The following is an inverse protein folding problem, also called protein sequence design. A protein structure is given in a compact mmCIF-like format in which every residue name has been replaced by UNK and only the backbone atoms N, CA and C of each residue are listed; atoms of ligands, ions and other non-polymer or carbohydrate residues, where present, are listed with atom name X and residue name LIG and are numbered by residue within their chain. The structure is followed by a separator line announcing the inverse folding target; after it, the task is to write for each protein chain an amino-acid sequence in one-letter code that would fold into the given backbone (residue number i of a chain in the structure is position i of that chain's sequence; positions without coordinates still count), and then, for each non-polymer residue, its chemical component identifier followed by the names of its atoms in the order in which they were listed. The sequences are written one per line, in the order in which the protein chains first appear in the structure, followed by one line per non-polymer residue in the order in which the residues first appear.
data_IF_977775988619
#
_entry.id   IF_977775988619
#
_cell.length_a   1.000
_cell.length_b   1.000
_cell.length_c   1.000
_cell.angle_alpha   90.00
_cell.angle_beta   90.00
_cell.angle_gamma   90.00
#
_symmetry.space_group_name_H-M   'P 1'
#
loop_
_entity.id
_entity.type
_entity.pdbx_description
1 polymer ?
#
# COMPACT_ATOMS: atom_id res chain seq x y z
N UNK A 1 2.11 -5.81 18.78
CA UNK A 1 1.87 -4.41 18.73
C UNK A 1 1.91 -3.84 17.51
N UNK A 2 2.97 -3.64 16.42
CA UNK A 2 2.91 -3.18 15.51
C UNK A 2 1.25 -3.59 14.22
N UNK A 3 1.26 -4.97 14.56
CA UNK A 3 0.42 -5.32 13.79
C UNK A 3 -1.21 -4.63 13.76
N UNK A 4 -1.26 -4.75 15.80
CA UNK A 4 -2.43 -4.45 16.10
C UNK A 4 -3.09 -3.02 15.33
N UNK A 5 -1.68 -1.96 15.87
CA UNK A 5 -1.56 -0.79 15.34
C UNK A 5 -1.94 -0.55 13.69
N UNK A 6 -1.17 -1.49 13.19
CA UNK A 6 -1.69 -1.40 11.44
C UNK A 6 -3.54 -1.65 11.37
N UNK A 7 -3.95 -2.40 12.13
CA UNK A 7 -5.36 -2.72 11.76
C UNK A 7 -6.21 -1.79 12.89
N UNK A 8 -5.95 -0.86 13.39
CA UNK A 8 -6.99 0.12 14.75
C UNK A 8 -7.47 0.88 13.66
N UNK A 9 -8.89 1.17 13.93
CA UNK A 9 -10.24 1.66 12.78
C UNK A 9 -10.52 2.66 13.80
N UNK A 10 -10.26 3.01 15.42
CA UNK A 10 -11.22 4.58 15.77
C UNK A 10 -10.58 5.75 15.53
N UNK A 11 -11.29 6.53 15.63
CA UNK A 11 -10.99 7.87 15.75
C UNK A 11 -9.92 8.30 16.41
N UNK A 12 -8.83 9.14 15.34
CA UNK A 12 -7.41 9.66 16.04
C UNK A 12 -6.36 8.42 15.53
N UNK A 13 -6.55 7.00 15.04
CA UNK A 13 -5.48 6.65 14.22
C UNK A 13 -5.19 6.65 13.18
N UNK A 14 -5.40 5.40 12.30
CA UNK A 14 -5.10 5.49 10.86
C UNK A 14 -6.48 6.12 9.97
N UNK A 15 -6.09 6.82 9.18
CA UNK A 15 -7.32 7.57 7.77
C UNK A 15 -7.53 6.03 7.24
N UNK A 16 -6.27 5.56 7.03
CA UNK A 16 -6.50 4.35 6.48
C UNK A 16 -6.19 2.77 6.99
N UNK A 17 -6.57 1.71 7.80
CA UNK A 17 -6.22 0.37 8.33
C UNK A 17 -5.72 -0.49 7.52
N UNK A 18 -4.68 -0.78 7.20
CA UNK A 18 -4.45 -1.25 5.93
C UNK A 18 -4.77 -3.30 6.02
N UNK A 19 -5.06 -3.15 8.07
CA UNK A 19 -5.02 -4.25 8.02
C UNK A 19 -6.61 -4.46 8.77
N UNK A 20 -7.46 -5.87 8.77
CA UNK A 20 -9.26 -5.58 9.12
C UNK A 20 -9.07 -6.23 10.59
N UNK A 21 -9.53 -4.75 11.32
CA UNK A 21 -9.52 -5.31 12.79
C UNK A 21 -10.62 -6.66 13.40
N UNK A 22 -10.08 -7.73 13.00
CA UNK A 22 -11.19 -8.80 13.44
C UNK A 22 -11.68 -9.08 15.03
N UNK A 23 -12.12 -8.55 15.60
CA UNK A 23 -11.76 -8.64 17.14
C UNK A 23 -11.59 -7.72 18.10
N UNK A 24 -11.10 -7.17 19.19
CA UNK A 24 -10.60 -6.77 19.97
C UNK A 24 -9.53 -5.63 19.88
N UNK A 25 -9.79 -4.93 18.80
CA UNK A 25 -7.64 -4.33 18.75
C UNK A 25 -7.64 -3.34 18.97
N UNK A 26 -8.76 -2.97 20.25
CA UNK A 26 -8.57 -1.54 21.41
C UNK A 26 -9.44 -0.35 20.66
N UNK A 27 -10.02 0.43 21.35
CA UNK A 27 -11.18 1.40 21.23
C UNK A 27 -10.34 2.54 21.91
N UNK A 28 -10.94 3.64 20.90
CA UNK A 28 -10.99 4.97 21.37
C UNK A 28 -10.97 5.45 23.09
N UNK A 29 -11.44 4.87 24.28
CA UNK A 29 -11.77 4.60 25.23
C UNK A 29 -10.28 4.79 25.98
N UNK A 30 -9.62 3.89 25.81
CA UNK A 30 -8.04 3.61 26.74
C UNK A 30 -7.05 4.47 25.34
N UNK A 31 -7.20 4.49 24.26
CA UNK A 31 -5.95 5.10 23.30
C UNK A 31 -5.48 3.59 22.39
N UNK A 32 -6.33 2.16 22.23
CA UNK A 32 -6.24 0.70 21.90
C UNK A 32 -5.07 0.33 22.97
N UNK A 33 -5.41 0.63 24.09
CA UNK A 33 -4.54 -0.06 25.25
C UNK A 33 -5.51 -1.56 25.66
N UNK A 34 -6.58 -1.08 25.87
CA UNK A 34 -7.73 -2.08 25.96
C UNK A 34 -7.45 -2.96 24.52
N UNK A 35 -6.67 -3.42 23.71
CA UNK A 35 -6.77 -4.00 22.75
C UNK A 35 -6.88 -5.50 23.72
N UNK A 36 -7.43 -6.64 22.88
CA UNK A 36 -7.27 -8.18 23.31
C UNK A 36 -5.49 -8.38 22.76
N UNK A 37 -5.11 -9.63 24.03
CA UNK A 37 -3.70 -10.16 23.52
C UNK A 37 -3.96 -10.95 21.73
N UNK A 38 -3.17 -10.92 20.97
CA UNK A 38 -2.62 -10.96 19.62
C UNK A 38 -2.98 -12.46 19.68
N UNK A 39 -3.21 -13.73 20.44
CA UNK A 39 -3.74 -14.82 20.43
C UNK A 39 -5.56 -14.97 19.92
N UNK A 40 -6.42 -13.78 20.38
CA UNK A 40 -7.19 -13.69 20.51
C UNK A 40 -8.32 -12.95 19.69
N UNK A 41 -7.16 -12.19 18.63
CA UNK A 41 -7.82 -11.36 17.67
C UNK A 41 -6.97 -11.96 15.98
N UNK A 42 -7.80 -12.06 15.08
CA UNK A 42 -7.42 -12.03 14.04
C UNK A 42 -7.42 -10.68 13.05
N UNK A 43 -6.35 -11.17 11.98
CA UNK A 43 -6.21 -9.67 10.68
C UNK A 43 -6.77 -10.59 9.52
N UNK A 44 -7.04 -9.53 8.46
CA UNK A 44 -6.24 -10.04 7.00
C UNK A 44 -6.29 -8.56 6.27
N UNK A 45 -5.81 -8.24 5.25
CA UNK A 45 -5.44 -7.29 4.28
C UNK A 45 -6.65 -6.92 3.89
N UNK A 46 -6.75 -5.31 4.22
CA UNK A 46 -8.39 -4.85 3.98
C UNK A 46 -7.99 -4.92 2.28
N UNK A 47 -9.26 -4.73 1.57
CA UNK A 47 -9.31 -4.39 0.28
C UNK A 47 -8.70 -3.39 -0.59
N UNK A 48 -9.05 -2.38 0.21
CA UNK A 48 -8.00 -1.09 -0.39
C UNK A 48 -6.93 -1.13 -0.38
N UNK A 49 -6.12 -2.09 0.54
CA UNK A 49 -4.61 -2.26 0.59
C UNK A 49 -3.83 -2.64 -0.90
N UNK A 50 -4.63 -3.14 -1.73
CA UNK A 50 -4.27 -3.60 -3.19
C UNK A 50 -4.90 -2.31 -4.11
N UNK A 51 -5.62 -1.84 -3.76
CA UNK A 51 -5.54 -0.31 -5.00
C UNK A 51 -4.55 0.65 -4.63
N UNK A 52 -4.20 0.60 -3.15
CA UNK A 52 -2.52 1.12 -2.48
C UNK A 52 -1.40 0.99 -3.42
N UNK A 53 -1.53 -0.20 -3.26
CA UNK A 53 -0.32 -0.93 -3.40
C UNK A 53 -0.69 -1.76 -4.81
N UNK A 54 0.13 -1.64 -5.94
CA UNK A 54 -0.17 -1.93 -7.52
C UNK A 54 0.64 -3.84 -7.55
N UNK A 55 0.09 -4.76 -7.22
CA UNK A 55 0.66 -6.20 -7.62
C UNK A 55 1.85 -5.71 -8.70
N UNK A 56 1.57 -5.24 -9.99
CA UNK A 56 2.21 -5.22 -10.72
C UNK A 56 4.12 -4.36 -10.43
N UNK A 57 3.45 -3.20 -9.71
CA UNK A 57 4.70 -2.65 -8.96
C UNK A 57 6.05 -3.78 -8.41
N UNK A 58 5.59 -4.91 -7.87
CA UNK A 58 6.27 -5.65 -6.97
C UNK A 58 7.52 -5.95 -7.54
N UNK A 59 7.44 -6.53 -9.04
CA UNK A 59 8.34 -6.35 -10.17
C UNK A 59 9.79 -5.57 -9.55
N UNK A 60 9.11 -4.17 -9.77
CA UNK A 60 10.49 -2.70 -9.43
C UNK A 60 10.99 -2.71 -8.40
N UNK A 61 10.74 -3.21 -7.38
CA UNK A 61 10.62 -2.81 -5.68
C UNK A 61 12.29 -3.63 -5.78
N UNK A 62 13.31 -3.12 -4.76
CA UNK A 62 14.59 -3.43 -4.76
C UNK A 62 13.94 -4.26 -3.35
N UNK A 63 14.50 -6.13 -3.44
CA UNK A 63 14.26 -6.96 -2.34
C UNK A 63 15.78 -6.80 -1.36
N UNK A 64 15.35 -6.83 -0.50
CA UNK A 64 16.83 -6.79 1.01
C UNK A 64 17.11 -8.76 0.37
N UNK A 65 18.17 -9.04 0.97
CA UNK A 65 18.72 -10.40 1.14
C UNK A 65 19.00 -10.46 2.68
N UNK A 66 18.59 -11.97 3.27
CA UNK A 66 18.84 -11.80 4.86
C UNK A 66 19.10 -13.40 4.78
N UNK A 67 20.72 -14.22 5.25
CA UNK A 67 20.56 -15.23 4.94
C UNK A 67 20.42 -16.78 3.50
N UNK A 68 20.35 -15.58 2.87
CA UNK A 68 20.05 -15.96 1.04
C UNK A 68 18.95 -16.21 1.03
N UNK A 69 18.04 -15.36 1.80
CA UNK A 69 16.67 -15.26 1.65
C UNK A 69 15.95 -13.83 1.22
N UNK A 70 15.54 -14.05 -0.05
CA UNK A 70 15.00 -12.51 0.00
C UNK A 70 14.17 -12.21 0.73
N UNK A 71 13.84 -11.21 1.20
CA UNK A 71 12.96 -10.71 3.10
C UNK A 71 12.20 -9.54 1.87
N UNK A 72 11.41 -8.59 2.59
CA UNK A 72 10.32 -7.66 1.99
C UNK A 72 11.39 -6.55 1.19
N UNK A 73 10.93 -5.81 0.55
CA UNK A 73 12.22 -4.53 -0.27
C UNK A 73 11.85 -3.32 0.81
N UNK A 74 13.28 -2.71 0.29
CA UNK A 74 13.96 -1.49 1.38
C UNK A 74 12.52 -0.61 1.55
N UNK A 75 11.54 -0.24 0.53
CA UNK A 75 10.23 0.69 0.96
C UNK A 75 9.10 -0.07 -0.62
N UNK A 76 7.96 0.00 -0.01
CA UNK A 76 7.04 -0.19 -1.07
C UNK A 76 6.65 1.16 -1.65
N UNK A 77 6.02 1.08 -2.74
CA UNK A 77 5.29 1.95 -3.19
C UNK A 77 3.73 2.04 -3.51
N UNK A 78 3.24 2.84 -2.77
CA UNK A 78 2.14 2.99 -2.93
C UNK A 78 1.36 4.52 -4.19
N UNK A 79 0.18 3.71 -4.59
CA UNK A 79 0.08 5.02 -5.46
C UNK A 79 -0.39 6.19 -4.98
N UNK A 80 -0.65 6.63 -3.56
CA UNK A 80 -0.47 7.60 -2.48
C UNK A 80 0.31 7.76 -1.67
N UNK A 81 0.84 8.56 -0.97
CA UNK A 81 2.03 8.65 -0.01
C UNK A 81 1.48 8.30 1.26
N UNK A 82 1.07 6.99 1.77
CA UNK A 82 0.61 6.64 2.85
C UNK A 82 1.48 7.12 4.28
N UNK A 83 2.70 7.59 4.33
CA UNK A 83 3.06 9.06 5.55
C UNK A 83 2.30 9.59 5.50
N UNK A 84 1.32 10.35 4.90
CA UNK A 84 0.17 11.32 4.55
C UNK A 84 -0.77 11.07 5.03
N UNK A 85 -1.02 9.61 4.59
CA UNK A 85 -2.17 9.51 4.98
C UNK A 85 -2.76 9.33 6.26
N UNK A 86 -2.01 8.34 7.22
CA UNK A 86 -1.65 7.59 8.17
C UNK A 86 -0.93 8.85 9.43
N UNK A 87 0.19 9.44 8.73
CA UNK A 87 0.82 10.36 9.40
C UNK A 87 2.33 9.28 9.98
N UNK A 88 2.67 9.66 10.96
CA UNK A 88 4.28 9.32 11.73
C UNK A 88 4.44 9.46 12.94
N UNK A 89 5.16 9.12 14.11
CA UNK A 89 5.33 9.22 15.52
C UNK A 89 6.36 8.29 15.39
N UNK A 90 7.33 8.91 15.69
CA UNK A 90 8.94 8.25 16.39
C UNK A 90 9.76 8.85 16.56
N UNK A 91 10.86 8.40 18.17
CA UNK A 91 11.68 9.02 18.55
C UNK A 91 12.67 7.92 18.65
N UNK A 92 13.63 8.69 17.85
CA UNK A 92 15.26 7.91 17.56
C UNK A 92 16.07 8.68 18.33
N UNK A 93 17.46 8.22 17.76
CA UNK A 93 18.53 8.71 18.81
C UNK A 93 18.52 10.48 17.99
N UNK A 94 18.54 11.13 18.53
CA UNK A 94 18.84 12.66 18.33
C UNK A 94 18.21 13.15 17.25
N UNK A 95 16.98 12.32 16.89
CA UNK A 95 15.52 12.73 15.97
C UNK A 95 14.76 12.57 16.54
N UNK A 96 13.61 13.19 16.67
CA UNK A 96 12.17 12.73 16.43
C UNK A 96 10.69 12.78 15.37
N UNK A 97 10.16 12.78 15.00
CA UNK A 97 9.34 12.85 14.01
C UNK A 97 7.94 13.26 14.53
N UNK A 98 6.68 13.88 14.21
CA UNK A 98 5.49 14.20 14.38
C UNK A 98 5.27 14.78 13.06
N UNK A 99 4.16 13.69 12.32
CA UNK A 99 3.28 14.01 11.29
C UNK A 99 2.37 13.52 11.23
N UNK A 100 1.11 14.69 11.67
CA UNK A 100 -0.32 14.43 11.64
C UNK A 100 -0.69 13.80 10.31
N UNK A 101 -1.77 12.95 10.71
CA UNK A 101 -2.48 12.14 9.31
C UNK A 101 -2.88 13.68 8.43
N UNK A 102 -3.35 13.07 6.78
CA UNK A 102 -3.83 14.09 6.05
C UNK A 102 -5.09 13.01 5.38
N UNK A 103 -6.12 14.17 4.69
CA UNK A 103 -7.05 13.79 4.33
C UNK A 103 -6.58 12.89 2.25
N UNK A 104 -6.94 11.75 2.62
CA UNK A 104 -6.60 11.04 1.26
C UNK A 104 -7.11 11.57 -0.14
N UNK A 105 -7.99 12.68 -0.15
CA UNK A 105 -8.65 13.20 -1.39
C UNK A 105 -8.31 14.31 -1.68
N UNK A 106 -7.62 15.12 -0.18
CA UNK A 106 -6.98 16.29 -0.77
C UNK A 106 -5.26 15.59 -1.40
N UNK A 107 -4.91 14.77 -0.48
CA UNK A 107 -3.15 14.31 -1.36
C UNK A 107 -3.88 14.02 -2.21
N UNK A 108 -4.75 13.15 -3.13
CA UNK A 108 -4.94 12.84 -4.54
C UNK A 108 -5.28 13.44 -5.61
N UNK A 109 -6.10 15.11 -4.64
CA UNK A 109 -6.17 16.18 -5.86
C UNK A 109 -4.70 16.97 -6.23
N UNK A 110 -4.01 17.32 -4.76
CA UNK A 110 -2.53 17.41 -5.21
C UNK A 110 -2.03 16.57 -6.09
N UNK A 111 -1.51 15.63 -6.25
CA UNK A 111 -1.53 14.59 -6.83
C UNK A 111 -1.54 14.59 -8.97
N UNK A 112 -2.85 15.16 -8.85
CA UNK A 112 -3.78 15.75 -9.98
C UNK A 112 -2.81 17.21 -10.62
N UNK A 113 -3.29 17.80 -9.65
CA UNK A 113 -2.22 19.39 -9.92
C UNK A 113 -1.03 18.90 -10.53
N UNK A 114 -0.39 18.27 -9.47
CA UNK A 114 1.12 17.88 -9.97
C UNK A 114 1.09 17.23 -11.39
N UNK A 115 0.57 16.61 -11.98
CA UNK A 115 0.40 16.01 -13.28
C UNK A 115 0.01 17.04 -14.20
N UNK A 116 -0.68 18.24 -13.72
CA UNK A 116 -1.23 18.75 -15.00
C UNK A 116 -0.32 20.17 -14.64
N UNK A 117 0.78 20.61 -13.96
CA UNK A 117 1.59 21.46 -13.65
C UNK A 117 1.21 22.45 -12.80
N UNK A 118 0.41 22.17 -11.99
CA UNK A 118 -0.79 23.23 -11.24
C UNK A 118 -0.01 23.45 -10.17
N UNK A 119 0.15 24.51 -9.24
CA UNK A 119 0.40 24.33 -8.00
C UNK A 119 -0.54 23.82 -6.98
N UNK A 120 0.49 23.41 -6.13
CA UNK A 120 -0.38 22.46 -4.85
C UNK A 120 -0.69 23.23 -4.07
N UNK A 121 -2.29 22.53 -2.99
CA UNK A 121 -3.10 23.56 -2.41
C UNK A 121 -2.26 22.63 -0.74
N UNK A 122 -2.57 23.72 -0.14
CA UNK A 122 -2.46 23.67 1.48
C UNK A 122 -3.06 22.55 1.85
N UNK A 123 -2.42 21.33 2.72
CA UNK A 123 -3.53 20.59 3.55
C UNK A 123 -3.36 20.86 4.70
N UNK A 124 -4.47 20.31 5.26
CA UNK A 124 -5.01 20.77 7.09
C UNK A 124 -5.05 19.45 7.49
N UNK A 125 -4.35 19.16 8.67
CA UNK A 125 -4.02 17.60 9.00
C UNK A 125 -5.46 17.27 9.72
N UNK A 126 -6.14 15.99 9.38
CA UNK A 126 -7.10 15.51 8.91
C UNK A 126 -7.46 14.13 9.66
N UNK A 127 -8.75 13.60 10.38
CA UNK A 127 -8.67 12.16 10.82
C UNK A 127 -10.17 11.91 10.63
N UNK A 128 -10.07 10.60 10.31
CA UNK A 128 -11.24 10.07 9.71
C UNK A 128 -12.10 10.03 10.57
N UNK A 129 -13.27 10.52 10.43
CA UNK A 129 -14.52 10.83 11.16
C UNK A 129 -14.79 11.17 12.55
N UNK A 130 -14.13 12.11 12.66
CA UNK A 130 -13.74 12.89 13.67
C UNK A 130 -14.56 13.77 13.02
N UNK A 131 -15.81 14.38 14.04
CA UNK A 131 -16.68 15.55 13.64
C UNK A 131 -16.14 16.91 14.32
N UNK A 132 -14.70 17.12 14.81
CA UNK A 132 -14.46 18.54 15.61
C UNK A 132 -14.46 19.65 14.51
N UNK A 133 -13.58 20.43 14.96
CA UNK A 133 -13.37 21.85 14.34
C UNK A 133 -11.75 21.98 14.43
N UNK A 134 -11.27 21.92 13.04
CA UNK A 134 -9.82 22.37 12.87
C UNK A 134 -9.67 23.77 12.65
N UNK A 135 -8.77 24.28 13.11
CA UNK A 135 -8.81 26.20 13.34
C UNK A 135 -7.21 26.56 12.63
N UNK A 136 -6.86 26.86 12.08
CA UNK A 136 -5.37 27.23 11.54
C UNK A 136 -5.06 28.50 12.56
N UNK A 137 -3.82 28.75 12.96
CA UNK A 137 -3.50 29.20 14.04
C UNK A 137 -2.66 30.64 13.86
N UNK A 138 -1.97 30.27 12.48
CA UNK A 138 -0.69 31.05 11.71
C UNK A 138 -1.48 31.45 10.69
N UNK A 139 -1.06 32.24 9.98
CA UNK A 139 -0.83 33.09 8.30
C UNK A 139 -0.35 31.57 7.74
N UNK A 140 0.86 30.99 7.98
CA UNK A 140 1.35 30.54 7.08
C UNK A 140 1.03 28.98 7.49
N UNK A 141 0.34 28.79 8.26
CA UNK A 141 -1.01 27.08 8.26
C UNK A 141 0.09 26.03 8.71
N UNK A 142 1.16 26.54 9.57
CA UNK A 142 1.99 25.28 10.63
C UNK A 142 1.26 24.73 11.70
N UNK A 143 0.47 25.69 12.23
CA UNK A 143 -0.14 25.46 13.82
C UNK A 143 -1.47 25.91 13.41
N UNK A 144 -2.32 24.62 13.75
CA UNK A 144 -3.63 24.15 14.33
C UNK A 144 -4.15 24.21 15.50
N UNK A 145 -5.25 23.99 15.44
CA UNK A 145 -5.78 23.71 17.28
C UNK A 145 -7.44 22.67 16.91
N UNK A 146 -7.42 21.55 17.16
CA UNK A 146 -7.75 20.96 17.02
C UNK A 146 -9.13 20.37 18.25
N UNK A 147 -10.41 20.93 18.15
CA UNK A 147 -11.43 20.85 19.14
C UNK A 147 -12.35 19.86 19.08
N UNK A 148 -12.75 19.80 20.02
CA UNK A 148 -13.75 18.35 20.57
C UNK A 148 -14.96 19.11 19.96
N UNK A 149 -16.45 18.65 20.13
CA UNK A 149 -17.57 19.55 20.13
C UNK A 149 -18.24 19.51 21.26
N UNK A 150 -18.35 20.51 22.39
CA UNK A 150 -19.24 21.27 23.50
C UNK A 150 -20.26 21.94 23.51
N UNK A 151 -21.50 21.90 23.55
CA UNK A 151 -22.60 22.85 23.72
C UNK A 151 -23.18 22.84 25.04
N UNK A 152 -23.76 24.61 25.23
CA UNK A 152 -24.47 24.79 26.63
C UNK A 152 -26.09 23.96 26.00
N UNK A 153 -26.68 23.16 26.93
CA UNK A 153 -27.82 22.49 26.62
C UNK A 153 -28.57 23.12 28.25
N UNK A 154 -28.17 23.81 28.95
CA UNK A 154 -28.73 24.61 30.07
C UNK A 154 -28.30 25.24 30.59
N UNK A 155 -29.08 26.18 31.70
CA UNK A 155 -28.11 27.22 32.29
C UNK A 155 -27.09 27.25 33.02
N UNK A 156 -27.04 25.94 33.78
CA UNK A 156 -25.58 25.84 34.18
C UNK A 156 -25.17 24.31 33.27
N UNK A 157 -25.93 23.51 32.48
CA UNK A 157 -25.93 22.36 32.05
C UNK A 157 -24.59 22.09 30.85
N UNK A 158 -24.48 21.39 30.46
CA UNK A 158 -23.21 21.24 29.21
C UNK A 158 -22.70 19.97 28.66
N UNK A 159 -22.99 19.99 27.46
CA UNK A 159 -23.30 18.59 26.90
C UNK A 159 -21.46 18.30 25.98
N UNK A 160 -20.93 17.32 26.52
CA UNK A 160 -19.57 17.14 25.53
C UNK A 160 -20.23 16.17 24.54
N UNK A 161 -19.97 16.16 23.14
CA UNK A 161 -20.51 14.86 22.39
C UNK A 161 -19.12 14.70 21.41
N UNK A 162 -17.76 15.31 21.67
CA UNK A 162 -16.49 14.74 20.74
C UNK A 162 -15.40 15.41 21.32
N UNK A 163 -14.65 14.11 21.14
CA UNK A 163 -13.12 14.76 21.66
C UNK A 163 -12.12 15.23 20.49
N UNK A 164 -11.00 15.90 21.12
CA UNK A 164 -10.47 16.55 19.74
C UNK A 164 -9.36 14.83 19.92
N UNK A 165 -9.38 14.73 18.40
CA UNK A 165 -8.00 13.78 18.22
C UNK A 165 -7.27 13.30 19.08
N UNK A 166 -6.19 12.29 18.95
CA UNK A 166 -5.78 11.83 19.74
C UNK A 166 -6.17 11.63 21.29
N UNK A 167 -7.51 12.39 21.65
CA UNK A 167 -8.09 12.50 23.53
C UNK A 167 -8.63 11.09 23.43
N UNK A 168 -8.24 10.72 25.17
CA UNK A 168 -9.35 9.16 24.88
C UNK A 168 -10.45 9.64 26.39
N UNK A 169 -11.16 8.72 26.05
CA UNK A 169 -12.66 9.25 27.00
C UNK A 169 -11.77 8.89 28.27
N UNK A 170 -11.02 7.66 28.58
CA UNK A 170 -10.79 7.54 30.29
C UNK A 170 -9.94 8.90 30.73
N UNK A 171 -9.17 9.59 29.51
CA UNK A 171 -8.10 10.57 30.01
C UNK A 171 -9.49 12.13 30.54
N UNK A 172 -10.08 12.09 29.74
CA UNK A 172 -11.34 13.17 29.99
C UNK A 172 -12.14 12.91 30.98
N UNK A 173 -12.62 11.59 31.55
CA UNK A 173 -13.22 11.08 32.34
C UNK A 173 -12.48 10.88 33.78
N UNK A 174 -11.07 10.87 33.52
CA UNK A 174 -10.31 11.32 35.20
C UNK A 174 -10.51 12.41 35.40
N UNK A 175 -10.54 13.43 34.50
CA UNK A 175 -10.60 14.88 34.72
C UNK A 175 -12.31 15.19 34.58
N UNK A 176 -12.93 14.63 34.52
CA UNK A 176 -14.05 15.04 35.28
C UNK A 176 -14.68 14.54 36.58
N UNK A 177 -14.36 13.61 36.90
CA UNK A 177 -14.13 12.90 38.23
C UNK A 177 -13.52 13.36 39.36
N UNK A 178 -12.25 13.81 38.81
CA UNK A 178 -11.54 14.88 39.73
C UNK A 178 -12.04 16.68 39.81
N UNK A 179 -12.81 16.67 39.29
CA UNK A 179 -13.94 17.80 38.88
C UNK A 179 -15.07 17.93 39.91
N UNK A 180 -15.23 16.53 40.08
CA UNK A 180 -16.70 16.01 40.73
C UNK A 180 -16.16 15.73 41.89
N UNK A 181 -15.46 14.88 42.22
CA UNK A 181 -15.14 14.63 43.74
C UNK A 181 -14.23 15.50 44.20
N UNK A 182 -13.45 16.11 43.71
CA UNK A 182 -12.25 16.98 44.40
C UNK A 182 -11.25 15.73 44.15
N UNK A 183 -9.65 16.01 44.45
CA UNK A 183 -8.45 15.58 44.95
C UNK A 183 -7.48 16.11 45.88
N UNK A 184 -6.41 15.41 46.44
CA UNK A 184 -5.55 17.12 47.16
C UNK A 184 -4.98 18.03 46.27
N UNK A 185 -4.83 18.16 44.88
CA UNK A 185 -4.54 19.30 44.48
C UNK A 185 -5.52 20.13 43.68
N UNK A 186 -6.74 19.38 43.24
CA UNK A 186 -8.15 20.16 42.41
C UNK A 186 -9.19 19.95 43.40
N UNK A 187 -9.89 21.45 43.69
CA UNK A 187 -11.11 21.10 44.51
C UNK A 187 -12.26 20.87 43.65
N UNK A 188 -13.11 20.20 44.03
CA UNK A 188 -14.53 19.97 43.48
C UNK A 188 -15.21 20.98 42.61
N UNK A 189 -15.58 21.01 41.26
CA UNK A 189 -16.08 22.57 40.85
C UNK A 189 -17.10 21.70 39.90
N UNK A 190 -17.63 20.52 39.73
CA UNK A 190 -18.74 20.22 39.44
C UNK A 190 -19.68 19.77 40.28
N UNK A 191 -21.10 20.06 40.01
CA UNK A 191 -22.14 19.43 40.46
C UNK A 191 -22.71 18.06 40.51
N UNK A 192 -22.44 17.64 39.16
CA UNK A 192 -23.14 16.61 38.75
C UNK A 192 -22.64 16.17 37.54
N UNK A 193 -22.73 15.00 37.12
CA UNK A 193 -21.69 14.35 35.41
C UNK A 193 -22.87 12.89 35.26
N UNK A 194 -23.27 13.09 34.27
CA UNK A 194 -23.73 11.91 33.66
C UNK A 194 -23.09 11.27 32.51
N UNK A 195 -22.69 10.21 32.12
CA UNK A 195 -21.75 9.43 31.29
C UNK A 195 -23.16 8.72 30.84
N UNK A 196 -23.27 8.64 29.33
CA UNK A 196 -24.29 7.80 28.68
C UNK A 196 -22.72 7.23 27.74
N UNK A 197 -23.11 5.43 27.67
CA UNK A 197 -22.06 4.98 26.99
C UNK A 197 -23.13 4.17 25.41
N UNK A 198 -22.75 4.66 24.76
CA UNK A 198 -22.93 4.13 23.23
C UNK A 198 -21.73 3.97 22.15
N UNK A 199 -22.10 4.15 21.17
CA UNK A 199 -21.23 3.96 19.61
C UNK A 199 -20.66 5.40 20.20
N UNK A 200 -21.28 6.55 20.50
CA UNK A 200 -20.81 8.08 20.62
C UNK A 200 -20.57 8.48 22.16
N UNK A 201 -19.50 9.68 22.06
CA UNK A 201 -19.49 10.01 23.56
C UNK A 201 -20.31 10.80 23.46
N UNK A 202 -20.68 10.73 24.92
CA UNK A 202 -21.63 12.07 25.13
C UNK A 202 -21.26 12.29 27.31
N UNK A 203 -21.03 13.07 27.48
CA UNK A 203 -20.70 13.72 28.47
C UNK A 203 -22.08 14.40 28.77
N UNK A 204 -23.09 14.43 29.90
CA UNK A 204 -23.48 15.50 30.51
C UNK A 204 -23.38 16.10 31.90
N UNK A 205 -22.65 17.35 31.73
CA UNK A 205 -22.37 17.47 32.84
C UNK A 205 -23.01 19.14 33.53
N UNK A 206 -23.48 19.31 35.02
CA UNK A 206 -23.77 20.11 35.70
C UNK A 206 -23.18 20.88 36.55
N UNK A 207 -23.16 22.22 36.70
CA UNK A 207 -22.36 23.08 36.85
C UNK A 207 -22.82 23.54 38.23
N UNK A 208 -22.28 24.46 39.04
CA UNK A 208 -23.20 25.16 40.25
C UNK A 208 -23.51 26.52 38.94
N UNK A 209 -24.23 27.85 39.84
CA UNK A 209 -24.04 28.97 38.90
C UNK A 209 -22.88 29.78 38.75
N UNK A 210 -21.96 29.64 40.46
CA UNK A 210 -20.79 30.39 40.37
C UNK A 210 -19.56 29.73 39.53
N UNK A 211 -19.37 28.73 39.37
CA UNK A 211 -18.21 27.78 38.91
C UNK A 211 -18.85 27.76 37.44
N UNK A 212 -20.16 27.87 37.21
CA UNK A 212 -20.55 28.05 35.45
C UNK A 212 -19.92 29.65 34.99
N UNK A 213 -20.34 30.62 35.77
CA UNK A 213 -20.13 31.82 35.71
C UNK A 213 -18.18 31.58 35.17
N UNK A 214 -17.25 31.14 36.10
CA UNK A 214 -15.64 30.72 36.09
C UNK A 214 -15.53 30.25 34.92
N UNK A 215 -16.18 28.93 34.70
CA UNK A 215 -15.49 27.86 33.21
C UNK A 215 -16.34 29.01 32.21
N UNK A 216 -17.15 29.90 32.03
CA UNK A 216 -17.30 30.95 30.88
C UNK A 216 -16.17 31.68 30.87
N UNK A 217 -15.40 31.92 32.22
CA UNK A 217 -14.43 33.23 32.00
C UNK A 217 -13.45 32.85 31.31
N UNK A 218 -12.84 30.86 32.31
CA UNK A 218 -12.14 30.29 31.34
C UNK A 218 -12.24 30.10 29.94
N UNK A 219 -13.86 29.63 29.61
CA UNK A 219 -13.64 29.01 28.01
C UNK A 219 -14.18 27.67 28.49
N UNK A 220 -14.96 26.90 27.64
CA UNK A 220 -15.27 25.69 27.87
C UNK A 220 -14.12 24.82 27.24
N UNK A 221 -13.71 25.49 25.87
CA UNK A 221 -12.98 23.98 25.48
C UNK A 221 -11.89 24.12 26.49
N UNK A 222 -10.58 25.30 27.16
CA UNK A 222 -9.99 24.72 27.70
C UNK A 222 -10.09 24.17 29.35
N UNK A 223 -11.43 24.52 29.80
CA UNK A 223 -11.62 23.80 31.19
C UNK A 223 -11.56 22.70 31.39
N UNK A 224 -12.16 22.28 29.68
CA UNK A 224 -12.81 20.96 29.58
C UNK A 224 -11.78 20.04 29.10
N UNK A 225 -10.55 20.50 28.47
CA UNK A 225 -9.51 19.48 27.67
C UNK A 225 -10.18 19.50 26.52
N UNK A 226 -10.66 20.75 25.69
CA UNK A 226 -11.72 19.90 24.25
C UNK A 226 -10.59 20.98 23.49
N UNK A 227 -9.68 20.97 23.60
CA UNK A 227 -8.91 21.67 22.58
C UNK A 227 -6.93 20.61 22.48
N UNK A 228 -6.77 20.22 21.44
CA UNK A 228 -5.48 19.92 21.34
C UNK A 228 -4.81 20.90 20.16
N UNK A 229 -3.36 21.36 20.31
CA UNK A 229 -2.62 21.61 19.48
C UNK A 229 -1.95 20.73 18.13
N UNK A 230 -1.57 21.31 17.40
CA UNK A 230 -1.33 20.40 16.17
C UNK A 230 -0.18 21.15 15.34
N UNK A 231 1.25 20.49 15.59
CA UNK A 231 2.14 21.24 15.04
C UNK A 231 2.69 21.16 13.95
N UNK A 232 3.12 21.32 12.06
CA UNK A 232 3.95 20.98 11.62
C UNK A 232 5.58 21.24 11.25
N UNK A 233 6.21 21.21 12.71
CA UNK A 233 7.52 21.71 13.00
C UNK A 233 7.98 20.80 13.22
N UNK A 234 8.03 19.79 13.16
CA UNK A 234 8.64 18.54 13.43
C UNK A 234 8.50 17.21 11.91
N UNK A 235 8.09 17.27 11.17
CA UNK A 235 8.72 16.72 10.34
C UNK A 235 9.94 16.20 9.49
N UNK A 236 9.74 14.89 10.20
CA UNK A 236 11.13 14.44 9.81
C UNK A 236 11.04 12.58 9.42
N UNK A 237 11.29 12.34 7.99
CA UNK A 237 11.35 11.07 7.72
C UNK A 237 12.73 11.00 7.16
N UNK A 238 12.89 9.57 6.59
CA UNK A 238 13.84 8.88 5.54
C UNK A 238 13.33 9.73 4.06
N UNK A 239 14.38 9.91 3.07
CA UNK A 239 14.44 10.21 1.99
C UNK A 239 14.75 8.74 1.30
N UNK A 240 14.14 8.62 -0.14
CA UNK A 240 14.30 7.48 -0.46
C UNK A 240 15.89 6.51 -1.24
N UNK A 241 17.02 7.64 -0.57
CA UNK A 241 18.17 6.88 -0.73
C UNK A 241 18.26 6.72 1.34
N UNK A 242 17.17 6.70 1.80
CA UNK A 242 17.76 6.28 3.58
C UNK A 242 18.45 6.95 4.73
N UNK A 243 18.73 8.62 3.93
CA UNK A 243 18.82 9.21 4.87
C UNK A 243 18.30 10.47 5.38
N UNK A 244 18.53 10.22 6.74
CA UNK A 244 16.84 11.61 7.31
C UNK A 244 17.22 12.64 7.17
N UNK A 245 15.91 13.29 6.94
CA UNK A 245 15.70 14.80 5.92
C UNK A 245 14.46 15.25 7.13
N UNK A 246 14.52 16.37 7.21
CA UNK A 246 13.77 17.44 7.89
C UNK A 246 13.18 18.21 6.68
N UNK A 247 11.51 18.44 6.79
CA UNK A 247 10.73 18.84 5.71
C UNK A 247 10.50 20.40 6.61
N UNK A 248 10.03 20.99 5.72
CA UNK A 248 9.07 22.54 6.65
C UNK A 248 7.57 22.41 6.53
N UNK A 249 7.01 21.38 4.79
CA UNK A 249 5.94 21.26 4.73
C UNK A 249 5.49 20.09 4.27
N UNK A 250 4.67 19.53 4.67
CA UNK A 250 3.70 18.61 4.01
C UNK A 250 3.80 18.68 2.38
N UNK A 251 3.41 19.11 1.43
CA UNK A 251 4.10 19.22 0.21
C UNK A 251 5.34 19.14 -0.32
N UNK A 252 6.31 19.52 0.50
CA UNK A 252 7.88 19.14 0.18
C UNK A 252 7.94 17.65 0.13
N UNK A 253 7.02 17.18 1.04
CA UNK A 253 7.55 15.32 1.11
C UNK A 253 6.61 14.72 -0.02
N UNK A 254 5.11 15.57 -0.47
CA UNK A 254 4.31 15.07 -1.46
C UNK A 254 4.95 15.48 -2.74
N UNK A 255 5.97 16.68 -2.94
CA UNK A 255 6.53 17.15 -4.58
C UNK A 255 8.02 15.52 -4.28
N UNK A 256 8.80 15.60 -3.10
CA UNK A 256 9.50 14.31 -3.28
C UNK A 256 9.43 12.76 -3.86
N UNK A 257 7.56 12.74 -2.63
CA UNK A 257 7.55 10.87 -3.49
C UNK A 257 6.84 11.45 -5.05
N UNK A 258 6.73 12.47 -5.46
CA UNK A 258 5.55 12.82 -6.76
C UNK A 258 6.78 12.14 -8.31
N UNK A 259 8.24 12.46 -7.31
CA UNK A 259 8.87 12.96 -8.53
C UNK A 259 9.47 11.48 -8.41
N UNK A 260 9.43 10.92 -7.37
CA UNK A 260 10.09 8.99 -7.37
C UNK A 260 8.80 8.43 -8.32
N UNK A 261 7.72 8.49 -7.63
CA UNK A 261 6.30 7.84 -7.96
C UNK A 261 6.37 7.97 -9.37
N UNK A 262 6.32 8.98 -10.23
CA UNK A 262 6.26 9.22 -11.50
C UNK A 262 7.40 8.20 -12.56
N UNK A 263 8.56 8.51 -11.93
CA UNK A 263 9.70 7.42 -12.42
C UNK A 263 9.36 6.29 -12.24
N UNK A 264 8.50 5.70 -11.18
CA UNK A 264 8.70 3.96 -10.78
C UNK A 264 7.52 3.82 -11.69
N UNK A 265 6.30 4.79 -12.25
CA UNK A 265 5.51 4.54 -13.18
C UNK A 265 5.58 4.53 -14.84
N UNK A 266 6.71 4.97 -15.06
CA UNK A 266 7.61 4.85 -16.24
C UNK A 266 8.20 3.53 -16.61
N UNK A 267 8.89 2.98 -15.28
CA UNK A 267 9.57 1.91 -15.33
C UNK A 267 8.22 0.52 -15.25
N UNK A 268 7.46 0.74 -14.62
CA UNK A 268 6.19 -0.26 -14.82
C UNK A 268 5.70 0.04 -16.27
N UNK A 269 5.43 0.85 -16.85
CA UNK A 269 5.06 0.79 -18.02
C UNK A 269 5.87 -0.02 -19.02
N UNK A 270 7.55 0.17 -19.15
CA UNK A 270 8.27 -0.40 -19.91
C UNK A 270 8.33 -1.76 -19.43
N UNK A 271 8.14 -2.52 -17.78
CA UNK A 271 8.40 -3.71 -17.81
C UNK A 271 6.99 -4.02 -18.13
N UNK A 272 5.81 -3.86 -18.18
CA UNK A 272 4.17 -4.32 -18.66
C UNK A 272 4.80 -4.53 -20.17
N UNK A 273 5.24 -3.53 -20.80
CA UNK A 273 5.38 -3.40 -22.71
C UNK A 273 6.15 -4.33 -22.44
N UNK A 274 6.90 -4.64 -22.19
CA UNK A 274 8.46 -5.87 -22.19
C UNK A 274 7.90 -7.54 -21.87
N UNK A 275 7.03 -7.07 -20.85
CA UNK A 275 6.92 -8.58 -20.47
C UNK A 275 5.46 -9.49 -21.43
N UNK A 276 4.71 -7.99 -22.33
CA UNK A 276 3.33 -8.70 -22.40
C UNK A 276 3.85 -8.57 -24.09
N UNK A 277 4.88 -7.98 -24.43
CA UNK A 277 5.60 -8.25 -25.81
C UNK A 277 6.05 -9.97 -25.83
N UNK A 278 7.04 -10.05 -24.79
CA UNK A 278 7.30 -11.52 -24.23
C UNK A 278 6.54 -12.74 -24.28
N UNK A 279 5.19 -12.56 -23.65
CA UNK A 279 3.99 -12.71 -23.92
C UNK A 279 3.69 -13.25 -25.29
N UNK A 280 3.49 -12.49 -25.81
CA UNK A 280 3.16 -12.53 -27.69
C UNK A 280 4.09 -13.29 -27.91
N UNK A 281 5.41 -13.08 -28.22
CA UNK A 281 6.22 -13.60 -29.28
C UNK A 281 6.27 -15.35 -28.63
N UNK A 282 5.86 -15.75 -27.36
CA UNK A 282 6.04 -17.00 -26.74
C UNK A 282 4.57 -17.77 -27.57
N UNK A 283 3.28 -16.58 -27.61
CA UNK A 283 2.24 -17.66 -28.02
C UNK A 283 2.42 -17.66 -29.27
N UNK A 284 3.00 -16.66 -29.75
CA UNK A 284 3.67 -16.96 -31.75
C UNK A 284 4.67 -17.87 -32.09
N UNK A 285 5.32 -18.58 -30.95
CA UNK A 285 5.88 -19.54 -31.56
C UNK A 285 5.04 -21.00 -31.16
N UNK A 286 4.41 -20.74 -30.22
CA UNK A 286 3.83 -21.75 -29.43
C UNK A 286 2.80 -22.35 -31.17
N UNK A 287 2.12 -20.85 -31.40
CA UNK A 287 1.25 -21.25 -32.75
C UNK A 287 1.93 -21.45 -34.24
N UNK A 288 3.04 -21.27 -34.74
CA UNK A 288 4.16 -21.56 -35.13
C UNK A 288 4.21 -23.34 -35.09
N UNK A 289 4.23 -23.53 -33.65
CA UNK A 289 5.12 -25.05 -33.36
C UNK A 289 3.24 -25.71 -34.12
N UNK A 290 2.49 -25.24 -33.05
CA UNK A 290 0.82 -25.68 -33.52
C UNK A 290 0.74 -26.25 -35.32
N UNK A 291 1.38 -24.92 -35.89
CA UNK A 291 0.64 -25.50 -37.49
C UNK A 291 1.71 -25.94 -38.08
N UNK A 292 2.76 -25.83 -37.91
CA UNK A 292 3.50 -26.93 -38.04
C UNK A 292 3.72 -28.87 -38.19
N UNK A 293 3.22 -28.67 -36.71
CA UNK A 293 2.89 -30.01 -36.44
C UNK A 293 1.27 -30.71 -36.88
N UNK A 294 0.09 -29.80 -37.31
CA UNK A 294 -1.06 -29.77 -37.85
C UNK A 294 -0.69 -29.98 -39.68
N UNK A 295 0.05 -29.22 -39.97
CA UNK A 295 0.31 -29.60 -41.42
C UNK A 295 1.31 -30.66 -41.72
N UNK A 296 1.64 -31.37 -40.78
CA UNK A 296 2.76 -32.61 -41.08
C UNK A 296 4.00 -32.39 -41.50
N UNK A 297 4.55 -30.84 -41.27
CA UNK A 297 5.73 -30.72 -41.62
C UNK A 297 6.79 -31.04 -40.36
N UNK A 298 6.30 -30.87 -38.79
CA UNK A 298 7.28 -31.70 -37.90
C UNK A 298 6.54 -32.65 -37.00
N UNK A 299 7.14 -33.39 -37.32
CA UNK A 299 7.06 -34.78 -36.33
C UNK A 299 7.62 -34.82 -35.05
N UNK A 300 6.99 -35.33 -34.30
CA UNK A 300 7.60 -34.96 -32.38
C UNK A 300 7.39 -36.38 -32.17
N UNK A 301 6.54 -37.47 -33.19
CA UNK A 301 6.51 -39.18 -32.40
C UNK A 301 8.03 -39.26 -32.89
N UNK A 302 8.40 -40.90 -31.89
CA UNK A 302 9.30 -41.45 -32.13
C UNK A 302 11.17 -40.44 -32.23
N UNK A 303 10.87 -39.53 -31.65
CA UNK A 303 12.30 -38.92 -31.71
C UNK A 303 12.82 -38.74 -30.54
N UNK A 304 14.00 -38.75 -30.06
CA UNK A 304 14.93 -38.35 -29.24
C UNK A 304 14.92 -37.12 -29.17
N UNK A 305 14.78 -35.99 -27.29
CA UNK A 305 14.51 -34.83 -27.28
C UNK A 305 15.45 -34.02 -27.94
N UNK A 306 16.91 -34.70 -27.92
CA UNK A 306 18.20 -33.57 -28.42
C UNK A 306 17.88 -33.39 -29.48
N UNK A 307 17.81 -34.52 -29.91
CA UNK A 307 17.16 -34.35 -32.22
C UNK A 307 15.94 -33.37 -32.35
N UNK A 308 15.13 -33.56 -31.30
CA UNK A 308 13.95 -32.37 -31.68
C UNK A 308 14.25 -31.05 -31.29
N UNK A 309 14.75 -30.57 -30.07
CA UNK A 309 15.92 -29.77 -30.12
C UNK A 309 16.68 -29.07 -31.01
N UNK A 310 17.66 -29.71 -31.52
CA UNK A 310 18.09 -29.53 -32.54
C UNK A 310 16.90 -29.20 -33.77
N UNK A 311 16.33 -29.49 -34.32
CA UNK A 311 15.25 -29.45 -35.43
C UNK A 311 14.29 -28.22 -35.01
N UNK A 312 14.31 -27.97 -33.85
CA UNK A 312 13.79 -26.16 -33.33
C UNK A 312 14.36 -25.45 -33.24
N UNK A 313 15.91 -25.63 -33.14
CA UNK A 313 16.71 -24.28 -33.24
C UNK A 313 17.19 -24.22 -34.87
N UNK A 314 17.05 -25.56 -35.48
CA UNK A 314 17.20 -24.79 -37.27
C UNK A 314 15.62 -24.37 -37.38
N UNK A 315 14.29 -24.29 -37.07
CA UNK A 315 13.39 -24.37 -37.36
C UNK A 315 13.37 -22.54 -36.59
N UNK A 316 14.26 -22.16 -36.36
CA UNK A 316 14.11 -20.96 -35.74
C UNK A 316 13.15 -20.82 -34.03
N UNK A 317 13.27 -21.34 -33.49
CA UNK A 317 12.56 -21.47 -31.93
C UNK A 317 13.35 -21.04 -31.02
N UNK A 318 13.17 -19.82 -30.20
CA UNK A 318 14.02 -19.57 -28.96
C UNK A 318 13.55 -20.46 -27.84
N UNK A 319 14.95 -20.91 -27.18
CA UNK A 319 14.75 -21.25 -25.94
C UNK A 319 13.92 -20.21 -24.91
N UNK A 320 13.09 -20.56 -23.86
CA UNK A 320 12.70 -19.63 -23.28
C UNK A 320 13.20 -20.00 -21.82
N UNK A 321 13.64 -19.10 -20.48
CA UNK A 321 14.13 -19.35 -19.86
C UNK A 321 13.22 -19.41 -18.05
N UNK A 322 13.37 -19.05 -17.37
CA UNK A 322 12.21 -18.94 -16.50
C UNK A 322 11.64 -17.36 -15.88
N UNK A 323 12.70 -16.60 -16.53
CA UNK A 323 12.25 -14.74 -16.79
C UNK A 323 11.49 -14.56 -17.63
N UNK A 324 11.80 -15.63 -18.53
CA UNK A 324 11.30 -15.45 -20.39
C UNK A 324 11.48 -14.53 -21.23
N UNK A 325 12.91 -14.57 -20.44
CA UNK A 325 13.89 -14.03 -21.91
C UNK A 325 13.86 -15.18 -23.07
N UNK A 326 13.77 -15.08 -24.61
CA UNK A 326 14.16 -15.52 -25.26
C UNK A 326 15.79 -15.71 -25.93
N UNK A 327 16.33 -16.48 -26.25
CA UNK A 327 17.31 -16.82 -26.73
C UNK A 327 17.44 -17.79 -27.80
N UNK A 328 17.83 -17.31 -28.68
CA UNK A 328 18.27 -17.88 -30.18
C UNK A 328 19.75 -18.22 -30.46
N UNK A 329 20.20 -19.34 -30.27
CA UNK A 329 21.69 -19.70 -30.36
C UNK A 329 21.91 -20.82 -29.90
N UNK A 330 23.04 -21.42 -30.47
CA UNK A 330 23.26 -22.86 -30.01
C UNK A 330 24.33 -22.56 -28.70
N UNK A 331 23.63 -23.24 -27.50
CA UNK A 331 24.45 -22.89 -26.25
C UNK A 331 26.05 -23.79 -26.00
N UNK A 332 26.35 -24.66 -27.01
CA UNK A 332 27.58 -24.65 -27.23
C UNK A 332 28.45 -23.07 -28.14
N UNK A 333 28.02 -22.95 -28.83
CA UNK A 333 29.26 -21.60 -29.61
C UNK A 333 29.20 -21.22 -28.71
N UNK A 334 28.01 -20.36 -27.65
CA UNK A 334 28.18 -19.55 -27.12
C UNK A 334 29.13 -19.68 -25.46
N UNK A 335 29.00 -20.96 -24.58
CA UNK A 335 29.71 -21.07 -23.62
C UNK A 335 31.06 -21.69 -24.26
N UNK A 336 31.42 -21.68 -25.67
CA UNK A 336 32.90 -21.45 -26.12
C UNK A 336 33.67 -20.28 -26.30
N UNK A 337 32.45 -19.13 -26.43
CA UNK A 337 32.57 -18.13 -26.24
C UNK A 337 33.16 -17.22 -25.01
N UNK A 338 32.60 -17.25 -23.86
CA UNK A 338 32.41 -16.76 -22.14
C UNK A 338 32.95 -17.50 -21.60
N UNK A 339 33.84 -18.28 -22.28
CA UNK A 339 34.91 -18.94 -21.28
C UNK A 339 36.22 -18.10 -21.07
N UNK A 340 36.01 -16.59 -21.63
CA UNK A 340 37.28 -16.06 -21.72
C UNK A 340 37.08 -14.69 -20.48
N UNK A 341 36.08 -13.96 -19.96
CA UNK A 341 35.78 -12.87 -19.22
C UNK A 341 34.75 -12.97 -18.49
N UNK A 342 35.03 -13.35 -17.24
CA UNK A 342 33.84 -13.05 -15.91
C UNK A 342 34.23 -12.15 -15.20
N UNK A 343 33.33 -10.63 -15.03
CA UNK A 343 33.43 -9.88 -14.15
C UNK A 343 31.77 -9.75 -13.42
N UNK A 344 31.17 -10.43 -12.26
CA UNK A 344 30.06 -10.74 -12.10
C UNK A 344 29.43 -9.38 -11.51
N UNK A 345 28.50 -8.67 -12.27
CA UNK A 345 27.52 -7.83 -11.84
C UNK A 345 25.84 -8.54 -11.23
N UNK A 346 25.83 -8.50 -10.38
CA UNK A 346 24.51 -9.24 -9.75
C UNK A 346 23.38 -8.60 -10.10
N UNK A 347 22.50 -9.04 -10.91
CA UNK A 347 21.07 -8.06 -11.42
C UNK A 347 19.92 -9.27 -10.48
N UNK A 348 18.91 -8.05 -10.34
CA UNK A 348 17.63 -9.11 -8.95
C UNK A 348 17.00 -9.88 -10.00
N UNK A 349 16.87 -10.74 -8.98
CA UNK A 349 16.21 -12.07 -8.90
C UNK A 349 14.26 -11.53 -8.57
N UNK A 350 13.65 -11.70 -9.73
CA UNK A 350 11.93 -11.40 -9.70
C UNK A 350 11.51 -12.10 -9.72
N UNK A 351 11.06 -12.81 -8.18
CA UNK A 351 9.75 -13.13 -7.63
C UNK A 351 8.54 -13.07 -7.23
N UNK A 352 7.46 -13.34 -8.04
CA UNK A 352 6.26 -12.82 -7.48
C UNK A 352 5.98 -13.45 -6.57
N UNK A 353 5.45 -12.60 -5.37
CA UNK A 353 4.82 -13.48 -4.22
C UNK A 353 3.64 -13.51 -3.93
N UNK A 354 2.82 -13.35 -5.06
CA UNK A 354 0.93 -13.87 -4.75
C UNK A 354 1.01 -14.77 -5.76
N UNK A 355 1.86 -15.76 -6.11
CA UNK A 355 1.18 -16.82 -6.39
C UNK A 355 0.56 -17.91 -5.71
N UNK A 356 -0.58 -17.01 -6.13
CA UNK A 356 -1.09 -18.94 -5.05
C UNK A 356 -0.84 -19.79 -6.18
N UNK A 357 -0.03 -21.19 -5.16
CA UNK A 357 0.00 -22.59 -5.62
C UNK A 357 0.10 -23.83 -4.87
N UNK A 358 -0.98 -24.37 -5.13
CA UNK A 358 -1.22 -25.48 -4.49
C UNK A 358 -0.44 -26.79 -5.79
N UNK A 359 0.68 -26.93 -5.31
CA UNK A 359 1.25 -28.10 -6.41
C UNK A 359 1.84 -29.01 -5.49
N UNK A 360 1.71 -30.08 -4.95
CA UNK A 360 2.42 -31.36 -4.47
C UNK A 360 3.65 -31.94 -4.99
N UNK A 361 5.05 -31.41 -4.27
CA UNK A 361 6.35 -31.68 -4.63
C UNK A 361 6.48 -33.06 -3.82
N UNK A 362 5.78 -34.16 -4.91
CA UNK A 362 6.84 -35.45 -4.02
C UNK A 362 7.92 -35.78 -4.58
N UNK A 363 8.90 -35.68 -3.61
CA UNK A 363 10.56 -35.94 -3.99
C UNK A 363 10.70 -37.17 -4.67
N UNK A 364 11.47 -36.94 -5.57
CA UNK A 364 12.71 -37.94 -5.51
C UNK A 364 14.04 -36.67 -5.80
N UNK A 365 14.74 -37.38 -4.98
CA UNK A 365 16.53 -36.70 -5.37
C UNK A 365 16.77 -37.42 -6.49
N UNK A 366 17.40 -36.74 -7.35
CA UNK A 366 18.70 -37.10 -8.02
C UNK A 366 18.84 -35.98 -9.38
N UNK A 367 19.62 -34.77 -8.99
CA UNK A 367 20.02 -33.60 -10.23
C UNK A 367 20.20 -32.84 -8.96
N UNK A 368 21.27 -32.88 -8.80
CA UNK A 368 22.26 -31.64 -8.68
C UNK A 368 23.46 -31.02 -9.75
N UNK A 369 24.01 -30.00 -10.42
CA UNK A 369 24.76 -29.75 -11.48
C UNK A 369 24.11 -29.15 -12.58
N UNK A 370 22.89 -29.00 -13.26
CA UNK A 370 22.27 -28.58 -14.33
C UNK A 370 21.62 -27.26 -14.54
N UNK A 371 21.37 -26.19 -13.31
CA UNK A 371 20.29 -25.17 -13.12
C UNK A 371 21.03 -23.90 -13.44
N UNK A 372 22.42 -23.95 -13.88
CA UNK A 372 22.75 -22.32 -14.07
C UNK A 372 22.63 -22.27 -15.62
N UNK A 373 22.91 -23.15 -16.09
CA UNK A 373 22.94 -23.26 -18.03
C UNK A 373 21.42 -23.23 -18.56
N UNK A 374 20.39 -23.58 -17.46
CA UNK A 374 19.02 -23.84 -17.85
C UNK A 374 18.10 -22.28 -17.75
N UNK A 375 19.05 -21.85 -16.40
CA UNK A 375 18.69 -20.22 -16.08
C UNK A 375 18.92 -19.22 -16.85
N UNK A 376 20.08 -19.54 -17.89
CA UNK A 376 20.41 -18.49 -18.54
C UNK A 376 20.28 -18.74 -20.07
N UNK A 377 19.95 -19.84 -20.03
CA UNK A 377 19.93 -20.46 -22.28
C UNK A 377 18.43 -20.30 -21.95
N UNK A 378 17.61 -20.84 -20.97
CA UNK A 378 16.15 -21.69 -21.04
C UNK A 378 16.45 -23.31 -22.01
N UNK A 379 14.74 -23.12 -21.83
CA UNK A 379 14.45 -24.57 -22.86
C UNK A 379 13.21 -24.57 -23.55
N UNK A 380 13.08 -25.57 -24.27
CA UNK A 380 11.55 -25.75 -24.98
C UNK A 380 10.45 -26.07 -24.72
N UNK A 381 10.95 -26.25 -23.27
CA UNK A 381 9.83 -26.62 -22.57
C UNK A 381 8.20 -26.67 -22.68
N UNK A 382 8.23 -24.93 -23.30
CA UNK A 382 6.86 -24.41 -23.22
C UNK A 382 6.29 -24.71 -24.60
N UNK A 383 7.15 -25.06 -25.45
CA UNK A 383 6.60 -26.55 -26.72
C UNK A 383 6.38 -27.86 -26.55
N UNK A 384 7.00 -28.40 -25.54
CA UNK A 384 7.45 -29.51 -25.63
C UNK A 384 6.38 -30.52 -24.45
N UNK A 385 5.86 -29.32 -23.41
CA UNK A 385 5.02 -30.11 -22.32
C UNK A 385 3.55 -29.68 -22.65
N UNK A 386 3.68 -29.46 -24.11
CA UNK A 386 1.83 -28.91 -24.35
C UNK A 386 1.41 -30.23 -24.63
N UNK A 387 0.07 -30.19 -23.97
CA UNK A 387 -0.37 -31.74 -23.67
C UNK A 387 -1.10 -32.44 -24.95
N UNK A 388 -1.10 -33.80 -25.67
CA UNK A 388 -1.38 -33.94 -26.91
C UNK A 388 -2.82 -33.91 -27.74
N UNK A 389 -3.79 -33.67 -26.59
CA UNK A 389 -5.21 -32.50 -26.71
C UNK A 389 -5.11 -31.04 -27.47
N UNK A 390 -4.04 -30.95 -27.08
CA UNK A 390 -3.46 -29.02 -27.62
C UNK A 390 -3.14 -29.20 -29.07
N UNK A 391 -2.62 -30.32 -29.61
CA UNK A 391 -2.41 -30.71 -30.92
C UNK A 391 -3.52 -30.64 -31.60
N UNK A 392 -4.60 -29.43 -31.92
CA UNK A 392 -5.70 -29.20 -32.83
C UNK A 392 -5.63 -27.74 -33.45
N UNK A 393 -6.69 -28.08 -34.50
CA UNK A 393 -6.76 -26.24 -35.71
C UNK A 393 -7.48 -25.59 -34.38
N UNK A 394 -8.55 -26.06 -33.81
CA UNK A 394 -8.98 -25.51 -33.00
C UNK A 394 -8.54 -24.36 -32.09
N UNK A 395 -7.25 -25.41 -31.23
CA UNK A 395 -6.53 -24.91 -30.18
C UNK A 395 -5.31 -23.83 -30.81
N UNK A 396 -5.11 -24.32 -31.80
CA UNK A 396 -4.17 -22.91 -33.14
C UNK A 396 -5.25 -21.75 -33.18
N UNK A 397 -6.63 -21.93 -34.07
CA UNK A 397 -7.49 -20.43 -34.03
C UNK A 397 -7.05 -19.86 -32.66
N UNK A 398 -7.52 -20.69 -31.95
CA UNK A 398 -7.80 -19.63 -30.37
C UNK A 398 -6.06 -18.97 -29.87
N UNK A 399 -5.42 -19.76 -29.93
CA UNK A 399 -3.74 -19.17 -29.91
C UNK A 399 -3.52 -17.71 -30.74
N UNK A 400 -4.45 -17.53 -32.16
CA UNK A 400 -4.35 -16.60 -32.99
C UNK A 400 -5.37 -15.41 -32.62
N UNK A 401 -6.43 -16.16 -31.68
CA UNK A 401 -7.27 -14.96 -31.34
C UNK A 401 -7.06 -14.38 -29.87
N UNK A 402 -5.83 -15.23 -29.17
CA UNK A 402 -5.15 -14.53 -27.70
C UNK A 402 -4.32 -13.48 -28.45
N UNK A 403 -3.34 -14.07 -29.20
CA UNK A 403 -2.25 -13.13 -29.78
C UNK A 403 -2.89 -11.87 -29.94
N UNK A 404 -4.19 -12.05 -31.30
CA UNK A 404 -4.57 -10.43 -31.39
C UNK A 404 -5.19 -9.90 -30.72
N UNK A 405 -5.83 -10.54 -29.64
CA UNK A 405 -5.72 -9.62 -28.44
C UNK A 405 -5.17 -8.95 -27.17
N UNK A 406 -4.01 -9.42 -26.67
CA UNK A 406 -2.64 -9.51 -26.71
C UNK A 406 -1.67 -7.98 -27.65
N UNK A 407 -2.27 -8.04 -28.27
CA UNK A 407 -1.27 -7.15 -29.40
C UNK A 407 -2.28 -5.95 -29.61
N UNK A 408 -3.85 -6.20 -29.46
CA UNK A 408 -4.68 -4.70 -28.98
C UNK A 408 -4.47 -3.82 -27.77
N UNK A 409 -4.07 -4.95 -26.64
CA UNK A 409 -3.80 -4.30 -25.61
C UNK A 409 -2.37 -3.71 -25.44
N UNK A 410 -1.82 -4.53 -25.90
CA UNK A 410 -0.20 -4.08 -26.16
C UNK A 410 -0.39 -2.26 -26.61
N UNK A 411 -1.22 -2.49 -27.64
CA UNK A 411 -1.09 -1.22 -28.81
C UNK A 411 -1.65 -0.09 -27.50
N UNK A 412 -2.66 -0.59 -26.78
CA UNK A 412 -3.26 0.45 -26.05
C UNK A 412 -2.27 0.74 -24.81
N UNK A 413 -1.67 -0.03 -23.91
CA UNK A 413 -0.75 0.00 -23.13
C UNK A 413 0.37 1.46 -23.87
N UNK A 414 1.21 0.68 -24.68
CA UNK A 414 1.40 1.50 -25.67
C UNK A 414 1.52 3.41 -25.75
N UNK A 415 0.21 3.34 -26.38
CA UNK A 415 -0.44 4.70 -26.43
C UNK A 415 -0.26 5.62 -25.10
N UNK A 416 -0.72 4.66 -23.91
CA UNK A 416 -0.26 5.75 -22.73
C UNK A 416 0.60 5.89 -22.24
N UNK A 417 0.59 7.06 -21.83
CA UNK A 417 1.31 8.04 -20.98
C UNK A 417 1.77 6.97 -19.21
N UNK A 418 2.92 7.22 -18.56
CA UNK A 418 2.95 6.85 -17.35
C UNK A 418 2.27 7.55 -16.45
N UNK A 419 1.71 8.83 -16.68
CA UNK A 419 0.93 9.57 -15.83
C UNK A 419 -0.18 8.98 -16.44
N UNK A 420 -0.54 8.83 -17.38
CA UNK A 420 -2.56 7.97 -17.64
C UNK A 420 -2.34 7.00 -16.62
N UNK A 421 -1.54 5.95 -16.91
CA UNK A 421 -1.43 4.93 -15.99
C UNK A 421 -1.53 4.95 -14.42
N UNK A 422 -1.19 6.43 -14.12
CA UNK A 422 -1.09 6.80 -12.85
C UNK A 422 -2.62 7.52 -12.24
N UNK A 423 -3.08 8.14 -13.08
CA UNK A 423 -4.59 8.48 -13.11
C UNK A 423 -5.96 7.67 -13.35
N UNK A 424 -5.22 6.41 -14.12
CA UNK A 424 -6.16 5.36 -13.95
C UNK A 424 -6.45 4.61 -12.44
N UNK A 425 -4.69 4.51 -11.47
CA UNK A 425 -4.77 3.95 -10.39
C UNK A 425 -5.57 4.53 -9.70
N UNK A 426 -5.38 5.90 -8.91
CA UNK A 426 -6.03 6.69 -8.50
C UNK A 426 -7.09 7.41 -8.29
N UNK A 427 -7.61 6.57 -9.97
CA UNK A 427 -9.08 6.82 -10.13
C UNK A 427 -9.80 5.39 -9.64
N UNK A 428 -9.10 4.25 -9.65
CA UNK A 428 -9.64 2.68 -9.26
C UNK A 428 -9.28 3.41 -7.66
N UNK A 429 -8.47 3.96 -6.85
CA UNK A 429 -8.42 4.26 -5.73
C UNK A 429 -9.37 4.93 -4.73
N UNK A 430 -9.84 6.17 -5.49
CA UNK A 430 -10.59 6.82 -5.31
C UNK A 430 -11.82 5.69 -5.03
N UNK A 431 -12.44 5.25 -5.92
CA UNK A 431 -13.80 4.26 -5.84
C UNK A 431 -14.03 3.00 -4.74
N UNK A 432 -12.83 2.73 -4.94
CA UNK A 432 -12.08 1.70 -3.59
C UNK A 432 -12.36 2.36 -2.00
N UNK A 433 -11.89 3.77 -2.35
CA UNK A 433 -11.56 4.52 -0.87
C UNK A 433 -13.28 4.78 -0.48
N UNK A 434 -14.07 5.35 -1.52
CA UNK A 434 -15.34 5.71 -1.08
C UNK A 434 -16.27 4.80 -0.61
N UNK A 435 -16.03 3.40 -1.12
CA UNK A 435 -16.65 2.20 -0.63
C UNK A 435 -16.05 1.69 0.86
N UNK A 436 -14.08 1.66 1.05
CA UNK A 436 -14.12 1.81 2.07
C UNK A 436 -15.13 3.01 3.31
N UNK A 437 -14.50 4.14 2.73
CA UNK A 437 -15.83 4.79 3.81
C UNK A 437 -17.20 4.41 4.34
N UNK A 438 -17.92 4.12 2.76
CA UNK A 438 -19.23 4.08 3.67
C UNK A 438 -19.45 2.32 4.12
N UNK A 439 -19.01 1.75 3.95
CA UNK A 439 -18.30 0.47 4.78
C UNK A 439 -17.80 0.99 6.44
N UNK A 440 -17.20 1.19 6.53
CA UNK A 440 -16.44 2.10 7.49
C UNK A 440 -17.50 3.03 8.35
N UNK A 441 -18.45 4.02 7.96
CA UNK A 441 -19.71 5.04 8.25
C UNK A 441 -20.80 4.17 9.01
N UNK A 442 -20.92 2.70 7.90
CA UNK A 442 -21.90 1.63 8.50
C UNK A 442 -21.62 0.70 9.72
N UNK A 443 -20.46 1.00 10.16
CA UNK A 443 -19.93 -0.13 11.16
C UNK A 443 -19.49 0.65 11.85
N UNK A 444 -19.65 2.16 12.37
CA UNK A 444 -19.52 2.97 13.30
C UNK A 444 -20.98 3.32 13.81
#
# INVERSE_FOLDING_TARGET
QTVVGLAQDFVGTNNIYMLMPKGAFGTRATGGKDAAAARYIFTHLNKLTSSIFHKDDSALLKYCQEDEKTIEPEWYAPVIPMILVNGGEGIGTGWSTYLPPFNPKDIVANVYNLMDGKPMERMAPWYRGWNGISEKMDEEGTRYRMYGKIEQTGPTTIEITELPPTTWISTIKEHLLAGLGGTDKVKPWIKDMEEQHGATIRFVITLSEEEFKKTKEIGFYERFKLVSPVHLTNLVCFDAYGKIRKFNDPREILQEYFDIRLDLYQKRKDYLTSHMQSIIDKLSFQAKFLNLVITGELKVGNKKKSQLSEELEQLGFPRINKKGDTYFGSIQEDIDMEGSEEEEEGEPVNINPFAEGDDEVSGNADNVVNNSAEEKFGTFDYLLNMKLWSLTYEKYDALLKEIQNKEADLTVLKGKTHKDIWKEDLKDFIKQYDKFIEYDTDAR
#
